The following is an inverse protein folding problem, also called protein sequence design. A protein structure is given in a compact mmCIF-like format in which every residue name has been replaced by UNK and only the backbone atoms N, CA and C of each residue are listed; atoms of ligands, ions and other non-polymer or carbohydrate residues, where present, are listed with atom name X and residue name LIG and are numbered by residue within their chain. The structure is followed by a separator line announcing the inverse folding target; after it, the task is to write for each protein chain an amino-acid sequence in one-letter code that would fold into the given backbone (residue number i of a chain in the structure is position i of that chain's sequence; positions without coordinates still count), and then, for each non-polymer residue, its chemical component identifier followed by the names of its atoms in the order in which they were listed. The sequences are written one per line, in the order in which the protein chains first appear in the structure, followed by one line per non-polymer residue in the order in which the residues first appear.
data_IF_380052646794
#
_entry.id   IF_380052646794
#
_cell.length_a   1.000
_cell.length_b   1.000
_cell.length_c   1.000
_cell.angle_alpha   90.00
_cell.angle_beta   90.00
_cell.angle_gamma   90.00
#
_symmetry.space_group_name_H-M   'P 1'
#
loop_
_entity.id
_entity.type
_entity.pdbx_description
1 polymer ?
#
# COMPACT_ATOMS: atom_id res chain seq x y z
N UNK A 1 -15.30 -9.64 1.24
CA UNK A 1 -16.01 -10.11 -0.57
C UNK A 1 -14.94 -9.01 -1.34
N UNK A 2 -14.36 -9.17 -2.14
CA UNK A 2 -14.34 -7.56 -2.86
C UNK A 2 -15.13 -7.46 -4.23
N UNK A 3 -16.10 -6.23 -4.08
CA UNK A 3 -17.40 -6.24 -4.78
C UNK A 3 -16.79 -6.24 -6.73
N UNK A 4 -15.26 -5.86 -6.38
CA UNK A 4 -14.76 -5.89 -7.75
C UNK A 4 -14.30 -6.79 -8.30
N UNK A 5 -14.07 -8.26 -7.96
CA UNK A 5 -13.48 -9.52 -8.23
C UNK A 5 -14.58 -9.93 -9.37
N UNK A 6 -14.13 -10.79 -10.36
CA UNK A 6 -14.54 -11.23 -11.42
C UNK A 6 -14.36 -12.51 -11.24
N UNK A 7 -14.93 -13.44 -10.64
CA UNK A 7 -14.82 -15.15 -10.58
C UNK A 7 -14.29 -15.65 -12.02
N UNK A 8 -15.11 -15.56 -12.93
CA UNK A 8 -14.72 -15.80 -14.50
C UNK A 8 -13.34 -15.67 -14.53
N UNK A 9 -12.54 -14.33 -14.11
CA UNK A 9 -10.78 -14.24 -14.35
C UNK A 9 -10.21 -15.35 -13.45
N UNK A 10 -10.93 -15.41 -11.85
CA UNK A 10 -9.83 -16.06 -10.99
C UNK A 10 -9.93 -17.53 -11.51
N UNK A 11 -11.10 -17.70 -11.71
CA UNK A 11 -11.06 -19.52 -12.66
C UNK A 11 -10.13 -19.59 -13.55
N UNK A 12 -9.83 -18.45 -14.49
CA UNK A 12 -9.06 -18.84 -15.29
C UNK A 12 -7.54 -18.66 -14.93
N UNK A 13 -6.90 -18.48 -13.43
CA UNK A 13 -5.77 -18.35 -12.42
C UNK A 13 -5.99 -16.94 -12.10
N UNK A 14 -6.48 -16.12 -12.23
CA UNK A 14 -6.28 -14.53 -11.85
C UNK A 14 -5.12 -13.89 -12.03
N UNK A 15 -4.58 -13.33 -10.88
CA UNK A 15 -3.41 -12.60 -11.28
C UNK A 15 -1.77 -13.79 -11.82
N UNK A 16 -2.40 -14.49 -11.11
CA UNK A 16 -1.32 -15.64 -11.70
C UNK A 16 -0.84 -16.09 -12.88
N UNK A 17 -2.13 -15.62 -13.46
CA UNK A 17 -1.63 -15.69 -15.26
C UNK A 17 -1.79 -14.83 -15.90
N UNK A 18 -0.44 -14.79 -16.81
CA UNK A 18 -0.35 -13.33 -17.40
C UNK A 18 -1.03 -12.79 -18.77
N UNK A 19 -1.89 -13.55 -19.10
CA UNK A 19 -2.94 -12.97 -19.97
C UNK A 19 -3.78 -12.08 -18.66
N UNK A 20 -3.79 -12.15 -18.18
CA UNK A 20 -4.73 -11.00 -16.93
C UNK A 20 -4.18 -9.47 -17.07
N UNK A 21 -2.96 -9.87 -17.65
CA UNK A 21 -1.96 -8.32 -18.07
C UNK A 21 -3.27 -7.38 -19.36
N UNK A 22 -3.53 -8.12 -20.35
CA UNK A 22 -3.79 -7.88 -21.57
C UNK A 22 -5.46 -7.85 -21.06
N UNK A 23 -5.99 -8.33 -20.24
CA UNK A 23 -7.74 -8.02 -19.56
C UNK A 23 -7.95 -7.04 -19.11
N UNK A 24 -6.90 -6.50 -18.15
CA UNK A 24 -6.06 -4.85 -17.33
C UNK A 24 -6.51 -4.01 -18.64
N UNK A 25 -5.54 -4.20 -19.65
CA UNK A 25 -5.56 -3.26 -20.62
C UNK A 25 -6.38 -2.97 -21.02
N UNK A 26 -7.00 -3.57 -21.59
CA UNK A 26 -8.44 -3.74 -21.82
C UNK A 26 -9.54 -2.93 -21.07
N UNK A 27 -9.54 -3.40 -19.93
CA UNK A 27 -10.45 -2.64 -18.86
C UNK A 27 -10.11 -1.07 -18.83
N UNK A 28 -8.75 -0.84 -18.70
CA UNK A 28 -8.48 0.50 -18.87
C UNK A 28 -8.45 1.38 -20.17
N UNK A 29 -8.69 0.62 -21.54
CA UNK A 29 -9.14 1.67 -22.60
C UNK A 29 -10.55 1.36 -22.59
N UNK A 30 -11.25 0.77 -22.29
CA UNK A 30 -12.50 1.20 -21.71
C UNK A 30 -13.09 2.03 -21.14
N UNK A 31 -12.87 2.21 -19.57
CA UNK A 31 -12.71 2.59 -18.50
C UNK A 31 -11.87 4.85 -19.38
N UNK A 32 -11.08 4.69 -19.69
CA UNK A 32 -10.48 5.59 -20.24
C UNK A 32 -10.78 6.23 -21.29
N UNK A 33 -11.34 5.54 -22.24
CA UNK A 33 -12.38 6.65 -23.10
C UNK A 33 -13.90 6.95 -22.84
N UNK A 34 -14.15 6.08 -22.01
CA UNK A 34 -15.93 6.36 -21.56
C UNK A 34 -15.60 7.55 -20.57
N UNK A 35 -14.56 7.71 -19.47
CA UNK A 35 -14.33 8.62 -18.71
C UNK A 35 -13.68 10.01 -18.79
N UNK A 36 -12.61 9.46 -19.94
CA UNK A 36 -11.83 10.73 -19.83
C UNK A 36 -11.72 12.22 -20.62
N UNK A 37 -13.28 12.71 -20.69
CA UNK A 37 -13.88 13.54 -20.88
C UNK A 37 -13.68 14.13 -19.35
N UNK A 38 -14.04 13.65 -18.47
CA UNK A 38 -14.12 14.33 -17.17
C UNK A 38 -13.16 13.99 -15.68
N UNK A 39 -12.36 13.12 -16.08
CA UNK A 39 -11.25 12.22 -15.44
C UNK A 39 -9.73 12.62 -15.65
N UNK A 40 -8.71 13.40 -15.01
CA UNK A 40 -7.54 13.50 -15.86
C UNK A 40 -7.06 13.07 -14.99
N UNK A 41 -6.87 12.85 -13.52
CA UNK A 41 -6.07 12.05 -12.85
C UNK A 41 -6.24 10.58 -12.86
N UNK A 42 -5.32 9.19 -12.96
CA UNK A 42 -5.75 8.19 -13.45
C UNK A 42 -4.82 7.18 -12.28
N UNK A 43 -5.00 6.44 -11.44
CA UNK A 43 -4.33 5.50 -10.56
C UNK A 43 -4.34 3.74 -11.19
N UNK A 44 -3.60 3.54 -11.92
CA UNK A 44 -3.55 1.81 -12.18
C UNK A 44 -4.60 0.78 -11.47
N UNK A 45 -3.45 0.97 -10.15
CA UNK A 45 -3.48 -0.33 -9.14
C UNK A 45 -3.74 0.67 -7.85
N UNK A 46 -4.38 0.31 -6.83
CA UNK A 46 -4.11 0.49 -5.38
C UNK A 46 -3.69 -0.52 -4.61
N UNK A 47 -2.79 -0.50 -3.84
CA UNK A 47 -2.30 -1.77 -3.25
C UNK A 47 -1.40 -2.86 -3.78
N UNK A 48 -0.92 -3.41 -4.66
CA UNK A 48 -0.41 -4.10 -5.39
C UNK A 48 0.18 -5.39 -4.13
N UNK A 49 0.41 -4.94 -3.28
CA UNK A 49 0.69 -5.92 -2.06
C UNK A 49 -0.22 -6.71 -1.39
N UNK A 50 -1.42 -5.75 -0.99
CA UNK A 50 -2.12 -6.37 -1.04
C UNK A 50 -3.37 -7.70 -1.75
N UNK A 51 -3.21 -7.17 -2.86
CA UNK A 51 -3.73 -8.44 -3.61
C UNK A 51 -2.51 -9.77 -3.59
N UNK A 52 -1.44 -9.49 -3.99
CA UNK A 52 -0.05 -10.41 -3.81
C UNK A 52 0.15 -11.01 -2.98
N UNK A 53 0.13 -10.09 -1.45
CA UNK A 53 0.90 -10.77 -0.01
C UNK A 53 0.17 -11.54 0.75
N UNK A 54 -1.11 -10.55 0.91
CA UNK A 54 -2.50 -10.99 1.38
C UNK A 54 -3.24 -12.20 1.00
N UNK A 55 -3.31 -11.68 -0.18
CA UNK A 55 -4.04 -12.96 -1.27
C UNK A 55 -3.49 -14.36 -1.39
N UNK A 56 -2.06 -14.55 -1.49
CA UNK A 56 -1.24 -15.42 -1.91
C UNK A 56 -0.40 -16.09 -0.33
N UNK A 57 -0.06 -15.32 0.86
CA UNK A 57 0.94 -15.77 1.43
C UNK A 57 0.16 -15.42 3.16
N UNK A 58 -0.02 -14.33 3.23
CA UNK A 58 -1.32 -14.78 4.38
C UNK A 58 -2.70 -15.62 4.51
N UNK A 59 -2.92 -15.36 2.88
CA UNK A 59 -4.31 -15.97 2.91
C UNK A 59 -5.87 -14.65 3.62
N UNK A 60 -5.38 -13.65 3.77
CA UNK A 60 -6.29 -12.95 4.69
C UNK A 60 -6.95 -12.21 3.82
N UNK A 61 -7.06 -11.95 2.43
CA UNK A 61 -7.24 -11.33 1.49
C UNK A 61 -7.65 -12.11 0.67
N UNK A 62 -9.26 -12.42 -0.72
CA UNK A 62 -8.95 -13.30 -1.71
C UNK A 62 -7.60 -13.52 -2.31
N UNK A 63 -7.35 -14.61 -3.09
CA UNK A 63 -7.69 -15.98 -3.21
C UNK A 63 -7.92 -16.74 -2.09
N UNK A 64 -7.49 -16.18 -0.71
CA UNK A 64 -7.57 -17.34 0.69
C UNK A 64 -6.11 -17.92 0.54
N UNK A 65 -5.26 -18.31 -0.63
CA UNK A 65 -4.22 -18.95 -0.02
C UNK A 65 -3.16 -18.60 0.62
N UNK A 66 -2.25 -19.77 1.41
CA UNK A 66 -1.64 -19.51 2.46
C UNK A 66 -0.24 -20.22 2.29
N UNK A 67 1.41 -19.51 2.28
CA UNK A 67 2.40 -19.59 1.81
C UNK A 67 2.65 -19.88 0.46
N UNK A 68 2.18 -19.66 -0.37
CA UNK A 68 2.32 -19.17 -1.60
C UNK A 68 3.22 -18.62 -2.45
N UNK A 69 4.41 -18.47 -1.66
CA UNK A 69 5.43 -17.31 -2.33
C UNK A 69 5.48 -17.06 -3.77
N UNK A 70 5.44 -18.29 -4.24
CA UNK A 70 6.30 -18.26 -6.24
C UNK A 70 4.74 -17.37 -6.94
N UNK A 71 3.19 -17.87 -5.85
CA UNK A 71 1.98 -17.26 -6.99
C UNK A 71 2.13 -15.52 -6.37
N UNK A 72 2.37 -15.41 -4.99
CA UNK A 72 2.37 -14.04 -4.64
C UNK A 72 3.80 -13.07 -5.94
N UNK A 73 4.57 -13.49 -5.77
CA UNK A 73 5.90 -13.08 -6.78
C UNK A 73 4.93 -13.09 -8.24
N UNK A 74 4.68 -13.89 -8.56
CA UNK A 74 3.87 -14.19 -10.21
C UNK A 74 2.60 -12.68 -9.99
N UNK A 75 2.17 -12.69 -9.50
CA UNK A 75 0.76 -11.67 -8.83
C UNK A 75 1.00 -10.24 -8.92
N UNK A 76 2.46 -10.24 -7.76
CA UNK A 76 3.29 -8.85 -8.06
C UNK A 76 3.64 -8.12 -9.18
N UNK A 77 4.48 -8.98 -10.23
CA UNK A 77 4.63 -8.87 -11.14
C UNK A 77 3.73 -8.54 -12.33
N UNK A 78 2.80 -9.44 -12.67
CA UNK A 78 1.34 -9.71 -13.31
C UNK A 78 0.99 -8.02 -13.06
N UNK A 79 0.68 -7.39 -11.92
CA UNK A 79 0.04 -6.12 -11.45
C UNK A 79 1.26 -5.24 -12.12
N UNK A 80 2.49 -5.22 -11.54
CA UNK A 80 2.94 -4.07 -12.33
C UNK A 80 3.52 -4.07 -13.64
N UNK A 81 3.09 -5.28 -14.35
CA UNK A 81 3.35 -5.49 -15.63
C UNK A 81 2.10 -4.71 -16.50
N UNK A 82 1.28 -5.01 -15.73
CA UNK A 82 -0.27 -4.89 -16.27
C UNK A 82 -0.07 -3.13 -15.95
N UNK A 83 0.30 -2.78 -14.92
CA UNK A 83 0.66 -1.79 -14.55
C UNK A 83 1.11 -0.15 -16.35
N UNK A 84 2.22 -0.70 -15.90
CA UNK A 84 3.12 -0.52 -17.33
C UNK A 84 3.03 -0.53 -18.00
N UNK A 85 2.01 -1.18 -18.74
CA UNK A 85 1.15 -1.07 -19.93
C UNK A 85 0.09 0.06 -20.20
N UNK A 86 -0.93 -0.15 -18.92
CA UNK A 86 -1.81 0.63 -19.24
C UNK A 86 -1.24 2.29 -18.87
N UNK A 87 -0.40 2.58 -18.70
CA UNK A 87 0.18 4.29 -18.31
C UNK A 87 -0.09 5.00 -20.17
N UNK A 88 1.00 4.38 -20.96
CA UNK A 88 0.57 5.20 -22.40
C UNK A 88 -0.91 4.51 -23.01
N UNK A 89 -1.44 3.51 -23.03
CA UNK A 89 -2.92 3.51 -23.55
C UNK A 89 -4.03 4.55 -22.43
N UNK A 90 -3.84 4.39 -21.46
CA UNK A 90 -4.76 5.53 -20.69
C UNK A 90 -4.24 6.91 -21.35
N UNK A 91 -3.11 7.46 -21.22
CA UNK A 91 -2.54 8.63 -21.98
C UNK A 91 -2.95 8.71 -23.55
N UNK A 92 -3.11 7.77 -24.44
CA UNK A 92 -3.68 7.96 -25.45
C UNK A 92 -4.92 7.93 -25.88
N UNK A 93 -6.13 7.85 -24.93
CA UNK A 93 -7.06 7.97 -24.88
C UNK A 93 -7.65 9.25 -24.24
N UNK A 94 -6.58 9.49 -22.99
CA UNK A 94 -7.32 10.88 -22.30
C UNK A 94 -5.93 12.00 -22.81
N UNK A 95 -7.05 13.06 -22.95
CA UNK A 95 -5.80 14.28 -23.07
C UNK A 95 -5.54 15.11 -22.05
N UNK A 96 -3.72 15.19 -21.70
CA UNK A 96 -3.14 15.62 -20.15
C UNK A 96 -4.01 14.65 -19.12
N UNK A 97 -3.84 13.55 -19.53
CA UNK A 97 -3.84 12.79 -18.17
C UNK A 97 -2.72 12.66 -17.72
N UNK A 98 -2.65 12.71 -16.41
CA UNK A 98 -1.81 12.40 -15.14
C UNK A 98 -2.22 10.66 -14.80
N UNK A 99 -0.77 10.17 -15.44
CA UNK A 99 -1.17 8.50 -14.58
C UNK A 99 -0.15 8.30 -13.25
N UNK A 100 -0.61 7.77 -12.53
CA UNK A 100 0.30 7.00 -11.75
C UNK A 100 -0.24 5.53 -10.81
N UNK A 101 0.30 5.03 -10.28
CA UNK A 101 0.16 3.69 -8.81
C UNK A 101 -0.29 4.17 -7.48
N UNK A 102 -0.68 3.39 -6.76
CA UNK A 102 -0.24 4.04 -5.51
C UNK A 102 -0.16 2.39 -4.62
N UNK A 103 0.77 2.89 -3.86
CA UNK A 103 1.66 1.94 -3.04
C UNK A 103 1.12 2.04 -1.40
N UNK A 104 0.99 1.07 -0.72
CA UNK A 104 1.40 0.63 0.61
C UNK A 104 2.36 0.78 0.99
N UNK A 105 2.80 2.00 1.83
CA UNK A 105 4.25 1.88 2.35
C UNK A 105 4.51 2.64 3.80
N UNK A 106 5.32 1.81 3.88
CA UNK A 106 5.71 1.41 5.44
C UNK A 106 7.20 2.13 5.82
N UNK A 107 7.70 2.93 7.32
CA UNK A 107 8.65 3.08 7.31
C UNK A 107 9.04 1.47 8.29
N UNK A 108 10.17 0.91 7.63
CA UNK A 108 10.51 -0.10 8.69
C UNK A 108 11.80 0.11 9.29
N UNK A 109 11.64 -0.52 10.78
CA UNK A 109 12.65 -0.31 11.37
C UNK A 109 13.11 -1.40 12.44
N UNK A 110 13.98 -1.94 12.73
CA UNK A 110 14.42 -3.47 13.63
C UNK A 110 14.14 -2.58 14.73
N UNK A 111 13.54 -3.79 15.86
CA UNK A 111 12.94 -3.75 17.00
C UNK A 111 14.52 -3.32 18.08
N UNK A 112 15.41 -3.40 17.87
CA UNK A 112 16.53 -3.29 18.53
C UNK A 112 17.77 -3.71 17.68
N UNK A 113 19.11 -2.98 18.33
CA UNK A 113 20.38 -3.14 17.31
C UNK A 113 21.18 -4.51 17.08
N UNK A 114 20.26 -5.73 17.58
CA UNK A 114 20.52 -6.88 17.07
C UNK A 114 20.76 -7.15 15.56
N UNK A 115 21.78 -7.53 15.05
CA UNK A 115 22.10 -7.98 13.66
C UNK A 115 20.93 -8.61 13.18
N UNK A 116 20.52 -9.82 14.27
CA UNK A 116 19.34 -10.52 13.54
C UNK A 116 18.31 -9.43 13.24
N UNK A 117 17.76 -8.74 14.27
CA UNK A 117 16.34 -7.72 14.13
C UNK A 117 16.89 -6.59 12.44
N UNK A 118 17.70 -6.53 12.42
CA UNK A 118 18.43 -5.64 11.34
C UNK A 118 18.13 -6.41 10.01
N UNK A 119 18.53 -7.43 9.95
CA UNK A 119 18.48 -8.56 9.06
C UNK A 119 16.59 -9.16 8.65
N UNK A 120 15.87 -8.93 9.39
CA UNK A 120 14.73 -9.32 9.17
C UNK A 120 13.97 -8.23 8.91
N UNK A 121 14.26 -7.41 9.48
CA UNK A 121 14.04 -5.23 8.66
C UNK A 121 14.11 -5.57 7.71
N UNK A 122 15.41 -5.63 7.51
CA UNK A 122 16.21 -5.63 5.69
C UNK A 122 15.31 -6.76 4.50
N UNK A 123 14.85 -7.67 5.43
CA UNK A 123 14.30 -8.37 4.36
C UNK A 123 12.46 -8.19 4.40
N UNK A 124 11.95 -7.62 5.76
CA UNK A 124 10.49 -7.27 5.70
C UNK A 124 10.15 -6.16 4.39
N UNK A 125 11.31 -4.89 4.55
CA UNK A 125 11.48 -3.88 3.51
C UNK A 125 11.79 -4.07 2.01
N UNK A 126 12.55 -5.39 2.01
CA UNK A 126 12.47 -6.04 0.39
C UNK A 126 11.00 -6.57 -0.21
N UNK A 127 10.44 -7.30 1.13
CA UNK A 127 9.28 -7.71 0.68
C UNK A 127 8.05 -6.64 0.48
N UNK A 128 8.24 -6.01 1.68
CA UNK A 128 6.96 -4.91 1.48
C UNK A 128 7.30 -3.61 0.61
N UNK A 129 8.18 -3.21 0.76
CA UNK A 129 8.35 -1.66 -0.22
C UNK A 129 9.25 -2.22 -1.43
N UNK A 130 10.18 -2.69 -1.62
CA UNK A 130 11.19 -2.92 -2.86
C UNK A 130 10.92 -3.51 -3.48
N UNK A 131 10.06 -4.85 -3.10
CA UNK A 131 9.07 -5.63 -4.37
C UNK A 131 8.66 -4.79 -5.24
N UNK A 132 7.41 -3.66 -4.87
CA UNK A 132 7.07 -2.81 -5.82
C UNK A 132 8.04 -1.54 -6.49
N UNK A 133 8.44 -0.82 -5.50
CA UNK A 133 9.36 0.32 -5.51
C UNK A 133 10.85 0.24 -6.42
N UNK A 134 11.11 -0.95 -6.11
CA UNK A 134 12.65 -1.05 -7.68
C UNK A 134 12.10 -1.52 -8.96
N UNK A 135 10.93 -2.49 -9.31
CA UNK A 135 11.05 -2.25 -10.47
C UNK A 135 10.68 -1.16 -11.32
N UNK A 136 9.81 -0.77 -10.36
CA UNK A 136 9.64 0.88 -11.19
C UNK A 136 10.25 2.18 -11.20
N UNK A 137 11.01 2.11 -10.26
CA UNK A 137 12.16 3.25 -10.44
C UNK A 137 13.61 2.85 -10.87
N UNK A 138 14.03 1.38 -10.48
CA UNK A 138 15.10 0.52 -10.77
C UNK A 138 15.36 0.15 -11.48
N UNK A 139 14.26 -0.37 -12.65
CA UNK A 139 14.69 -1.43 -13.53
C UNK A 139 15.17 -3.10 -12.80
N UNK A 140 14.70 -3.57 -11.78
CA UNK A 140 15.28 -4.67 -11.12
C UNK A 140 14.54 -5.06 -9.48
N UNK A 141 14.66 -6.09 -9.49
CA UNK A 141 13.99 -6.60 -8.12
C UNK A 141 15.04 -6.39 -6.97
N UNK A 142 14.46 -6.47 -5.75
CA UNK A 142 16.12 -6.47 -4.70
C UNK A 142 15.77 -7.93 -4.58
N UNK A 143 17.32 -8.44 -4.88
CA UNK A 143 18.26 -9.41 -4.41
C UNK A 143 17.92 -10.29 -3.31
N UNK A 144 17.82 -9.61 -2.32
CA UNK A 144 18.07 -9.98 -0.82
C UNK A 144 16.45 -10.57 -0.56
N UNK A 145 15.48 -10.19 -1.14
CA UNK A 145 14.10 -10.98 -1.04
C UNK A 145 13.83 -12.60 -1.92
N UNK A 146 14.55 -12.33 -3.06
CA UNK A 146 14.79 -13.66 -3.64
C UNK A 146 16.03 -14.75 -3.02
N UNK A 147 16.64 -14.24 -2.99
CA UNK A 147 18.03 -15.05 -2.28
C UNK A 147 17.49 -15.73 -1.00
N UNK A 148 16.42 -14.89 0.40
CA UNK A 148 16.04 -15.26 1.48
C UNK A 148 14.97 -16.07 1.20
N UNK A 149 13.84 -16.17 0.32
CA UNK A 149 13.38 -17.02 0.20
C UNK A 149 13.68 -18.60 -0.75
N UNK A 150 14.70 -18.28 -1.65
CA UNK A 150 15.46 -19.57 -1.75
C UNK A 150 16.06 -20.52 -0.83
N UNK A 151 16.87 -19.85 0.08
CA UNK A 151 17.25 -20.20 1.32
C UNK A 151 16.65 -20.76 1.77
N UNK A 152 15.57 -20.07 2.62
CA UNK A 152 14.19 -20.38 2.96
C UNK A 152 13.70 -21.74 2.69
N UNK A 153 13.43 -21.78 1.18
CA UNK A 153 13.19 -23.07 0.98
C UNK A 153 11.35 -22.68 0.46
N UNK A 154 10.99 -21.35 0.32
CA UNK A 154 9.68 -20.97 0.25
C UNK A 154 9.62 -20.51 -1.64
N UNK A 155 10.44 -20.73 -2.22
CA UNK A 155 10.23 -21.04 -3.80
C UNK A 155 11.56 -21.99 -3.93
N UNK A 156 11.87 -21.96 -5.13
CA UNK A 156 12.79 -22.64 -6.14
C UNK A 156 13.09 -21.26 -7.22
N UNK A 157 14.10 -22.00 -7.88
CA UNK A 157 15.15 -21.47 -8.68
C UNK A 157 13.99 -20.88 -10.20
N UNK A 158 13.41 -22.34 -10.39
CA UNK A 158 12.29 -22.43 -11.75
C UNK A 158 11.29 -21.23 -11.30
N UNK A 159 11.14 -21.35 -10.41
CA UNK A 159 9.84 -20.28 -9.62
C UNK A 159 10.29 -18.68 -9.76
N UNK A 160 11.34 -18.49 -10.31
CA UNK A 160 11.44 -17.24 -10.90
C UNK A 160 11.49 -16.80 -12.36
N UNK A 161 11.36 -17.98 -13.07
CA UNK A 161 11.10 -17.68 -14.59
C UNK A 161 9.86 -16.86 -15.31
N UNK A 162 9.29 -16.72 -14.72
CA UNK A 162 7.91 -15.22 -14.65
C UNK A 162 8.41 -14.34 -14.98
N UNK A 163 9.60 -13.77 -15.04
CA UNK A 163 10.44 -12.67 -15.62
C UNK A 163 10.70 -12.41 -17.10
N UNK A 164 10.22 -12.05 -17.86
CA UNK A 164 10.20 -11.83 -19.51
C UNK A 164 11.33 -10.73 -20.13
N UNK A 165 11.94 -11.19 -20.50
CA UNK A 165 12.97 -9.96 -21.33
C UNK A 165 12.14 -9.01 -21.54
N UNK A 166 12.45 -7.60 -21.38
CA UNK A 166 11.52 -6.73 -21.23
C UNK A 166 10.84 -5.87 -20.62
N UNK A 167 10.25 -7.19 -19.69
CA UNK A 167 9.34 -6.70 -18.73
C UNK A 167 9.48 -5.65 -17.94
N UNK A 168 10.62 -5.65 -16.88
CA UNK A 168 11.45 -4.93 -16.32
C UNK A 168 11.48 -3.50 -16.89
N UNK A 169 11.81 -3.24 -18.00
CA UNK A 169 11.52 -2.03 -19.13
C UNK A 169 10.28 -1.13 -18.90
N UNK A 170 9.22 -2.69 -19.64
CA UNK A 170 7.72 -2.16 -19.27
C UNK A 170 7.03 -1.42 -17.83
N UNK A 171 7.74 -2.10 -17.31
CA UNK A 171 6.92 -1.74 -15.63
C UNK A 171 7.53 -0.38 -15.17
N UNK A 172 9.23 -0.15 -15.90
CA UNK A 172 9.13 1.09 -15.16
C UNK A 172 8.80 1.73 -16.25
N UNK A 173 7.92 1.88 -16.77
CA UNK A 173 7.18 2.99 -18.07
C UNK A 173 6.88 4.40 -16.71
N UNK A 174 7.60 4.89 -17.23
CA UNK A 174 7.22 6.27 -16.37
C UNK A 174 5.96 6.98 -16.11
N UNK A 175 5.84 7.21 -14.88
CA UNK A 175 4.58 7.88 -14.20
C UNK A 175 4.26 9.04 -14.02
N UNK A 176 3.24 9.88 -14.06
CA UNK A 176 3.05 11.46 -13.42
C UNK A 176 3.77 11.40 -12.20
N UNK A 177 2.70 10.80 -11.22
CA UNK A 177 3.19 10.26 -10.03
C UNK A 177 3.25 9.12 -9.22
N UNK A 178 3.14 9.40 -7.76
CA UNK A 178 3.36 8.29 -7.26
C UNK A 178 2.32 8.21 -5.95
N UNK A 179 1.10 7.36 -5.49
CA UNK A 179 0.33 7.30 -4.82
C UNK A 179 0.96 6.35 -4.00
N UNK A 180 0.86 7.51 -2.29
CA UNK A 180 1.22 6.75 -1.03
C UNK A 180 0.21 6.51 -0.07
N UNK A 181 -0.20 5.13 0.01
CA UNK A 181 -0.86 5.29 1.20
C UNK A 181 -0.13 4.40 2.65
N UNK A 182 -0.09 5.46 3.45
CA UNK A 182 0.50 5.46 5.00
C UNK A 182 -0.52 5.67 5.87
N UNK A 183 -0.19 4.44 6.81
CA UNK A 183 -0.76 4.38 8.06
C UNK A 183 -0.47 4.42 9.45
N UNK A 184 1.56 3.96 9.31
CA UNK A 184 2.07 3.26 10.55
C UNK A 184 3.73 3.10 9.83
N UNK A 185 4.53 2.77 11.25
CA UNK A 185 5.42 2.45 10.70
C UNK A 185 5.47 0.89 11.25
N UNK A 186 6.51 -0.14 10.36
CA UNK A 186 6.81 -1.10 11.20
C UNK A 186 8.06 -1.50 12.09
N UNK A 187 7.98 -1.73 13.20
CA UNK A 187 8.71 -2.90 13.78
C UNK A 187 9.15 -3.74 13.92
N UNK A 188 10.35 -4.29 13.54
CA UNK A 188 10.57 -5.49 13.12
C UNK A 188 11.69 -6.75 14.14
N UNK A 189 11.01 -7.61 14.05
CA UNK A 189 11.74 -8.41 15.18
C UNK A 189 12.25 -9.66 14.71
N UNK A 190 12.93 -10.55 14.90
CA UNK A 190 13.58 -11.35 14.68
C UNK A 190 13.37 -12.32 15.64
N UNK A 191 12.65 -13.56 15.53
CA UNK A 191 11.93 -14.60 16.35
C UNK A 191 12.97 -15.06 17.34
N UNK A 192 14.17 -15.15 17.08
CA UNK A 192 15.45 -15.82 17.75
C UNK A 192 16.10 -14.36 19.09
N UNK A 193 15.39 -13.36 18.65
CA UNK A 193 15.78 -12.50 19.63
C UNK A 193 14.97 -12.38 20.89
N UNK A 194 15.75 -12.85 21.61
CA UNK A 194 15.06 -12.47 23.41
C UNK A 194 14.27 -11.38 23.73
N UNK A 195 13.22 -11.67 24.16
CA UNK A 195 12.47 -10.29 24.53
C UNK A 195 13.22 -9.36 25.64
N UNK A 196 14.09 -10.72 26.60
CA UNK A 196 13.99 -10.21 28.02
C UNK A 196 15.65 -9.40 27.81
N UNK A 197 16.48 -9.80 26.18
CA UNK A 197 17.68 -9.15 26.47
C UNK A 197 17.66 -7.82 25.78
N UNK A 198 18.34 -6.41 26.46
CA UNK A 198 18.59 -5.23 26.60
C UNK A 198 17.22 -4.23 26.28
N UNK A 199 16.85 -4.30 27.24
CA UNK A 199 15.91 -3.01 27.76
C UNK A 199 16.12 -1.51 27.31
N UNK A 200 17.38 -1.37 27.12
CA UNK A 200 17.84 -0.20 26.89
C UNK A 200 18.08 0.21 25.14
N UNK A 201 18.22 -0.94 24.62
CA UNK A 201 17.65 -0.42 22.92
C UNK A 201 16.52 -0.73 22.64
N UNK A 202 15.45 -1.46 22.89
CA UNK A 202 14.13 -1.41 22.48
C UNK A 202 13.74 -0.50 21.99
N UNK A 203 12.93 -0.57 20.63
CA UNK A 203 12.22 0.39 20.34
C UNK A 203 10.76 0.87 21.03
N UNK A 204 10.78 1.87 21.70
CA UNK A 204 9.25 1.90 22.27
C UNK A 204 8.24 2.14 21.50
N UNK A 205 7.57 1.64 21.72
CA UNK A 205 6.39 2.05 20.59
C UNK A 205 5.03 3.08 21.30
N UNK A 206 4.71 3.67 20.29
CA UNK A 206 3.32 4.82 20.67
C UNK A 206 2.21 4.49 20.74
N UNK A 207 1.13 5.27 20.99
CA UNK A 207 -0.47 5.03 21.00
C UNK A 207 -0.54 4.24 19.77
N UNK A 208 -1.54 3.40 20.01
CA UNK A 208 -1.91 2.47 18.81
C UNK A 208 -3.43 3.08 18.71
N UNK A 209 -4.23 3.14 17.53
CA UNK A 209 -5.37 2.94 16.88
C UNK A 209 -6.48 1.66 17.71
N UNK A 210 -7.54 1.60 17.01
CA UNK A 210 -8.63 0.63 17.32
C UNK A 210 -8.14 -0.54 16.15
N UNK A 211 -7.63 -0.43 15.24
CA UNK A 211 -6.85 -1.58 14.08
C UNK A 211 -5.72 -1.54 14.76
N UNK A 212 -5.19 -1.69 15.97
CA UNK A 212 -3.76 -2.03 16.82
C UNK A 212 -2.68 -1.46 15.96
N UNK A 213 -2.75 -0.43 14.83
CA UNK A 213 -1.42 0.32 14.18
C UNK A 213 -1.11 1.26 15.40
N UNK A 214 -0.06 1.61 15.17
CA UNK A 214 0.84 2.64 16.08
C UNK A 214 0.49 3.86 15.75
N UNK A 215 0.28 5.33 15.87
CA UNK A 215 -0.07 6.18 15.37
C UNK A 215 1.60 6.72 15.42
N UNK A 216 2.29 7.01 14.34
CA UNK A 216 3.36 7.14 14.07
C UNK A 216 4.19 8.49 12.98
N UNK A 217 3.76 9.38 13.25
CA UNK A 217 3.43 10.77 11.94
C UNK A 217 4.68 11.08 12.14
N UNK A 218 5.72 10.43 12.55
CA UNK A 218 7.16 10.91 11.90
C UNK A 218 7.80 10.26 10.59
N UNK A 219 7.20 8.77 10.43
CA UNK A 219 7.35 7.65 9.35
C UNK A 219 6.96 7.99 7.94
N UNK A 220 5.59 9.07 8.36
CA UNK A 220 5.47 9.77 7.20
C UNK A 220 6.51 10.58 6.03
N UNK A 221 7.02 11.30 7.06
CA UNK A 221 8.17 12.43 6.68
C UNK A 221 9.64 11.44 6.35
N UNK A 222 9.57 10.32 6.95
CA UNK A 222 11.11 9.73 6.93
C UNK A 222 10.87 8.73 5.56
N UNK A 223 9.46 8.08 5.50
CA UNK A 223 9.23 7.65 3.71
C UNK A 223 8.98 8.58 2.37
N UNK A 224 8.73 9.72 2.89
CA UNK A 224 9.01 11.07 1.85
C UNK A 224 10.18 11.20 1.69
N UNK A 225 11.12 11.55 2.28
CA UNK A 225 12.17 11.69 2.11
C UNK A 225 13.40 10.52 1.48
N UNK A 226 12.84 9.37 1.83
CA UNK A 226 13.33 8.07 1.36
C UNK A 226 12.98 7.98 -0.13
N UNK A 227 11.60 8.15 -0.68
CA UNK A 227 11.07 8.54 -1.93
C UNK A 227 11.62 9.26 -2.76
N UNK A 228 12.17 10.30 -2.16
CA UNK A 228 12.94 11.65 -2.73
C UNK A 228 14.80 11.02 -3.06
N UNK A 229 15.17 10.58 -1.71
CA UNK A 229 16.64 10.40 -1.76
C UNK A 229 16.66 9.35 -2.65
N UNK A 230 16.05 8.12 -2.70
CA UNK A 230 16.69 6.84 -3.34
C UNK A 230 16.00 6.60 -4.34
N UNK A 231 14.53 6.80 -4.85
CA UNK A 231 13.81 7.26 -5.80
C UNK A 231 13.33 7.93 -6.98
N UNK A 232 13.63 9.56 -6.41
CA UNK A 232 14.16 10.62 -7.00
C UNK A 232 12.90 10.85 -7.58
N UNK A 233 11.34 10.61 -6.78
CA UNK A 233 10.25 10.38 -7.56
C UNK A 233 9.81 11.91 -7.97
N UNK A 234 8.95 12.10 -8.82
CA UNK A 234 9.02 13.70 -9.03
C UNK A 234 7.79 14.48 -8.68
N UNK A 235 6.27 13.72 -8.60
CA UNK A 235 5.37 14.31 -7.86
C UNK A 235 4.95 13.09 -6.91
N UNK A 236 4.71 13.02 -5.51
CA UNK A 236 3.70 11.97 -4.70
C UNK A 236 2.56 12.53 -4.40
N UNK A 237 1.73 11.95 -3.93
CA UNK A 237 0.43 12.02 -3.47
C UNK A 237 0.08 11.18 -2.25
N UNK A 238 0.24 11.60 -1.29
CA UNK A 238 -0.61 10.74 -0.24
C UNK A 238 -1.86 10.45 -0.65
N UNK A 239 -2.09 9.56 -0.62
CA UNK A 239 -3.86 8.99 -1.50
C UNK A 239 -4.52 8.27 -0.14
N UNK A 240 -4.02 7.59 0.81
CA UNK A 240 -4.92 7.56 2.04
C UNK A 240 -4.01 7.88 3.32
N UNK A 241 -4.61 8.38 4.14
CA UNK A 241 -3.77 8.56 5.64
C UNK A 241 -5.03 8.51 6.47
N UNK A 242 -5.23 7.65 7.37
CA UNK A 242 -5.89 7.80 8.69
C UNK A 242 -6.11 6.85 9.55
N UNK A 243 -7.21 6.71 10.23
CA UNK A 243 -7.09 6.15 12.00
C UNK A 243 -8.12 5.27 11.98
N UNK A 244 -8.84 4.46 12.86
CA UNK A 244 -9.42 3.96 13.19
C UNK A 244 -9.88 4.03 14.40
N UNK A 245 -10.88 4.77 15.01
CA UNK A 245 -11.15 4.86 16.38
C UNK A 245 -13.09 4.42 16.43
N UNK A 246 -13.48 4.16 17.51
CA UNK A 246 -14.68 3.34 17.51
C UNK A 246 -15.29 4.35 18.06
N UNK A 247 -14.99 6.03 18.99
CA UNK A 247 -16.24 6.39 19.40
C UNK A 247 -17.04 6.74 19.01
N UNK A 248 -18.04 6.18 19.29
CA UNK A 248 -19.59 6.83 18.15
C UNK A 248 -20.48 8.40 18.95
N UNK A 249 -21.53 8.67 18.06
CA UNK A 249 -22.59 9.35 19.05
C UNK A 249 -22.78 9.75 20.38
N UNK A 250 -22.31 10.59 21.25
CA UNK A 250 -22.60 10.86 22.26
C UNK A 250 -24.01 11.12 22.68
N UNK A 251 -24.80 11.29 24.17
CA UNK A 251 -26.30 11.65 24.40
C UNK A 251 -26.67 12.69 23.30
N UNK A 252 -26.03 13.29 23.01
CA UNK A 252 -26.40 14.82 22.30
C UNK A 252 -26.30 14.72 21.03
N UNK A 253 -25.89 13.55 20.41
CA UNK A 253 -25.78 12.97 19.26
C UNK A 253 -24.19 13.53 18.03
N UNK A 254 -23.65 13.83 19.25
CA UNK A 254 -21.95 14.89 18.91
C UNK A 254 -20.90 13.44 19.07
N UNK A 255 -20.18 13.47 17.82
CA UNK A 255 -19.14 12.80 18.19
C UNK A 255 -17.56 13.49 18.38
N UNK A 256 -17.15 13.65 19.70
CA UNK A 256 -15.85 13.56 19.86
C UNK A 256 -14.87 13.50 19.55
N UNK A 257 -13.91 13.24 18.80
CA UNK A 257 -12.98 12.86 17.52
C UNK A 257 -11.67 13.33 17.79
N UNK A 258 -11.65 13.60 18.87
CA UNK A 258 -10.09 14.63 19.26
C UNK A 258 -8.90 13.79 18.90
N UNK A 259 -8.71 12.66 19.28
CA UNK A 259 -7.67 11.19 18.95
C UNK A 259 -7.32 11.24 17.28
N UNK A 260 -8.79 11.27 16.30
CA UNK A 260 -8.84 10.89 14.59
C UNK A 260 -8.28 12.49 14.69
N UNK A 261 -8.26 13.73 15.01
CA UNK A 261 -7.95 15.05 14.90
C UNK A 261 -6.60 15.38 14.82
N UNK A 262 -6.32 14.55 16.09
CA UNK A 262 -4.68 14.80 16.48
C UNK A 262 -4.12 14.19 15.85
N UNK A 263 -4.50 12.61 14.86
CA UNK A 263 -3.64 11.70 14.11
C UNK A 263 -3.62 12.79 12.60
N UNK A 264 -4.85 13.57 12.08
CA UNK A 264 -4.45 14.01 10.64
C UNK A 264 -3.28 15.18 10.93
N UNK A 265 -3.89 15.88 11.68
CA UNK A 265 -3.38 17.25 12.46
C UNK A 265 -1.50 16.67 12.11
N UNK A 266 -0.72 15.87 13.37
CA UNK A 266 0.32 15.59 13.10
C UNK A 266 1.16 14.77 12.09
N UNK A 267 0.12 14.38 11.27
CA UNK A 267 0.84 13.33 10.02
C UNK A 267 0.91 14.50 9.28
N UNK A 268 0.04 15.75 8.74
CA UNK A 268 -0.03 16.76 8.01
C UNK A 268 1.05 17.63 8.02
N UNK A 269 0.96 17.62 9.45
CA UNK A 269 2.43 18.38 10.00
C UNK A 269 3.61 18.02 9.42
N UNK A 270 3.54 17.23 9.51
CA UNK A 270 5.34 15.68 8.87
C UNK A 270 5.24 16.38 7.66
N UNK A 271 4.44 16.14 6.80
CA UNK A 271 4.19 16.32 5.34
C UNK A 271 4.50 17.76 4.70
N UNK A 272 3.99 18.79 5.75
CA UNK A 272 4.08 20.39 5.30
C UNK A 272 5.41 20.75 5.91
N UNK A 273 6.46 19.57 6.65
CA UNK A 273 8.03 20.24 6.69
C UNK A 273 8.65 19.28 5.62
N UNK A 274 8.22 18.10 5.41
CA UNK A 274 8.57 17.53 4.14
C UNK A 274 8.61 18.65 2.58
N UNK A 275 7.58 19.31 2.41
CA UNK A 275 7.38 20.11 1.13
C UNK A 275 7.79 21.35 1.58
N UNK A 276 8.12 21.68 2.87
CA UNK A 276 9.11 22.94 2.69
C UNK A 276 10.68 22.69 3.13
N UNK A 277 11.19 21.44 2.60
CA UNK A 277 12.49 20.83 2.73
C UNK A 277 12.70 20.56 1.18
N UNK A 278 11.62 20.57 0.05
CA UNK A 278 11.54 20.81 -1.33
C UNK A 278 10.89 19.33 -1.84
N UNK A 279 10.25 18.69 -0.50
CA UNK A 279 10.05 17.32 -1.21
C UNK A 279 8.58 17.76 -1.91
N UNK A 280 8.71 16.69 -3.54
CA UNK A 280 7.53 17.30 -4.36
C UNK A 280 5.83 16.80 -3.60
N UNK A 281 5.67 16.56 -2.31
CA UNK A 281 4.47 16.03 -1.93
C UNK A 281 3.34 17.15 -2.37
N UNK A 282 2.52 17.10 -3.60
CA UNK A 282 1.25 17.56 -3.51
C UNK A 282 -0.20 17.54 -3.94
N UNK A 283 -0.31 16.56 -2.85
CA UNK A 283 -1.84 16.28 -2.52
C UNK A 283 -1.90 14.90 -0.81
N UNK A 284 -3.00 15.29 -0.80
CA UNK A 284 -3.02 14.49 0.26
C UNK A 284 -4.97 14.13 0.61
N UNK A 285 -5.36 12.92 0.71
CA UNK A 285 -6.83 12.31 0.60
C UNK A 285 -6.18 11.43 2.11
N UNK A 286 -7.47 12.08 2.77
CA UNK A 286 -7.63 11.07 3.96
C UNK A 286 -8.67 10.17 3.58
N UNK A 287 -8.20 9.28 4.47
CA UNK A 287 -8.80 7.50 4.60
C UNK A 287 -9.65 7.24 5.93
N UNK A 288 -11.15 7.43 5.50
CA UNK A 288 -11.71 8.06 4.53
C UNK A 288 -13.12 8.81 4.96
N UNK A 289 -13.82 9.43 3.82
CA UNK A 289 -14.49 10.33 4.18
C UNK A 289 -16.19 9.55 5.68
N UNK A 290 -16.69 8.57 5.18
CA UNK A 290 -17.32 8.59 5.75
C UNK A 290 -16.89 6.57 6.27
N UNK A 291 -17.69 6.53 7.23
CA UNK A 291 -17.64 4.51 7.70
C UNK A 291 -17.95 3.67 6.64
N UNK A 292 -17.02 2.91 6.49
CA UNK A 292 -17.81 1.70 5.71
C UNK A 292 -17.52 0.42 5.56
N UNK A 293 -17.67 -0.25 4.58
CA UNK A 293 -17.27 -1.88 5.04
C UNK A 293 -15.67 -2.07 4.83
N UNK A 294 -15.12 -2.43 5.65
CA UNK A 294 -13.44 -2.24 5.95
C UNK A 294 -13.33 -3.87 5.73
N UNK A 295 -13.51 -4.41 4.42
CA UNK A 295 -13.14 -5.38 4.16
C UNK A 295 -12.87 -6.81 4.99
N UNK A 296 -12.01 -7.26 5.42
CA UNK A 296 -11.90 -8.50 5.97
C UNK A 296 -12.26 -8.23 7.44
N UNK A 297 -12.58 -6.82 7.92
CA UNK A 297 -12.78 -6.41 9.62
C UNK A 297 -14.43 -6.21 9.55
N UNK A 298 -14.78 -6.12 7.97
CA UNK A 298 -16.51 -5.67 7.77
C UNK A 298 -16.84 -4.33 8.31
N UNK A 299 -17.74 -4.08 9.04
CA UNK A 299 -18.07 -3.22 9.68
C UNK A 299 -17.85 -2.72 11.30
N UNK A 300 -16.59 -3.68 11.86
CA UNK A 300 -16.35 -3.57 13.11
C UNK A 300 -14.63 -2.46 12.90
N UNK A 301 -14.33 -1.58 12.01
CA UNK A 301 -13.44 -0.82 12.21
C UNK A 301 -14.49 0.73 11.34
N UNK A 302 -13.70 1.66 11.82
CA UNK A 302 -14.18 3.15 11.84
C UNK A 302 -13.33 4.03 11.47
N UNK A 303 -13.16 4.07 9.81
CA UNK A 303 -12.40 5.29 9.25
C UNK A 303 -12.81 6.49 9.29
N UNK A 304 -14.10 6.42 9.69
CA UNK A 304 -14.50 7.63 8.66
C UNK A 304 -14.38 8.98 9.56
N UNK A 305 -14.16 10.19 8.57
CA UNK A 305 -14.58 11.65 9.24
C UNK A 305 -15.93 11.35 9.78
N UNK A 306 -16.93 11.17 8.91
CA UNK A 306 -18.10 11.46 9.04
C UNK A 306 -18.79 9.58 9.85
N UNK A 307 -19.57 9.67 10.86
CA UNK A 307 -19.60 8.54 11.68
C UNK A 307 -20.99 7.95 11.13
N UNK A 308 -21.11 7.13 10.48
CA UNK A 308 -22.18 6.25 9.83
C UNK A 308 -22.88 5.30 10.98
N UNK A 309 -24.24 5.21 11.16
CA UNK A 309 -25.26 4.20 11.94
C UNK A 309 -25.60 3.53 11.09
N UNK A 310 -24.64 2.08 10.87
CA UNK A 310 -25.02 1.06 10.41
C UNK A 310 -26.67 0.68 10.18
N UNK A 311 -27.41 0.57 11.20
CA UNK A 311 -28.77 0.05 11.45
C UNK A 311 -29.85 0.73 10.63
N UNK A 312 -29.95 2.72 10.71
CA UNK A 312 -30.43 3.39 10.36
C UNK A 312 -30.06 4.00 9.04
N UNK A 313 -28.45 4.21 8.54
CA UNK A 313 -27.94 4.74 7.78
C UNK A 313 -27.93 6.56 8.04
N UNK A 314 -28.56 6.64 9.46
CA UNK A 314 -28.31 8.25 9.49
C UNK A 314 -26.58 8.41 9.61
N UNK A 315 -26.54 10.07 9.55
CA UNK A 315 -24.90 10.27 9.20
C UNK A 315 -24.40 11.36 10.41
N UNK A 316 -23.81 11.25 11.03
CA UNK A 316 -23.47 12.17 12.36
C UNK A 316 -22.33 12.56 11.69
N UNK A 317 -22.28 13.98 11.51
CA UNK A 317 -20.81 14.93 11.21
C UNK A 317 -19.95 14.56 12.76
N UNK A 318 -18.74 14.01 12.49
CA UNK A 318 -17.69 14.40 13.80
C UNK A 318 -17.03 15.86 12.95
N UNK A 319 -17.29 16.97 14.58
CA UNK A 319 -17.12 17.82 14.25
C UNK A 319 -15.47 18.31 14.20
N UNK A 320 -14.93 18.51 13.24
CA UNK A 320 -13.53 18.83 13.01
C UNK A 320 -13.53 20.50 13.38
#
# INVERSE_FOLDING_TARGET
MCIRDRQGLEDLGGWTNRDMVEQFIKYSHYLSRGLGDRVSNWITHNEPWCISFLGYVEGRKPPGLKGEWAKSLHTAHHLLLSHGKAVPEIKSNVKNAKVGITLNLNTAIPASDSEYDKKECAFYDAQFNRLYLDPLYKKKYPELLFKRLLEKGAIKQSDLNFIKDGDLKTISTPTDFLGVNYYSRAVIRDESVDETLNEKHKVTMGPKTDFGWEVYPRGIYDLLKRLQDEYSVNEIMITENGCSYGDGPNENKKVNDIKRVEYHRSHIEQILIAVDEGIPCTGYFAWSLMDNFEWAEGYSQRFGMIWVDFDTLELSLIHI
#
